data_IF_185533612075
#
_entry.id   IF_185533612075
#
_cell.length_a   1.000
_cell.length_b   1.000
_cell.length_c   1.000
_cell.angle_alpha   90.00
_cell.angle_beta   90.00
_cell.angle_gamma   90.00
#
_symmetry.space_group_name_H-M   'P 1'
#
loop_
_entity.id
_entity.type
_entity.pdbx_description
1 polymer ?
#
# COMPACT_ATOMS: atom_id res chain seq x y z
N UNK A 1 2.37 21.92 -18.50
CA UNK A 1 2.86 21.14 -17.22
C UNK A 1 1.85 20.75 -16.98
N UNK A 2 2.16 19.38 -16.17
CA UNK A 2 0.70 18.77 -16.26
C UNK A 2 0.38 19.55 -14.22
N UNK A 3 -1.01 19.59 -14.21
CA UNK A 3 -1.47 20.44 -13.02
C UNK A 3 -2.05 19.68 -12.55
N UNK A 4 -1.06 18.46 -11.88
CA UNK A 4 -1.03 18.03 -11.09
C UNK A 4 -0.63 18.69 -9.51
N UNK A 5 -0.72 18.59 -8.17
CA UNK A 5 -0.10 19.58 -7.04
C UNK A 5 1.40 18.48 -6.67
N UNK A 6 1.26 17.07 -6.79
CA UNK A 6 1.97 16.67 -6.55
C UNK A 6 3.15 15.73 -7.19
N UNK A 7 4.52 15.97 -6.77
CA UNK A 7 5.21 14.98 -7.71
C UNK A 7 6.09 14.23 -7.34
N UNK A 8 7.10 13.76 -7.70
CA UNK A 8 8.21 13.02 -7.35
C UNK A 8 8.78 13.34 -6.07
N UNK A 9 9.09 14.26 -5.30
CA UNK A 9 9.82 14.73 -4.46
C UNK A 9 8.26 14.82 -3.28
N UNK A 10 7.51 14.92 -3.44
CA UNK A 10 6.20 14.42 -2.72
C UNK A 10 6.37 13.69 -2.07
N UNK A 11 6.76 12.51 -2.70
CA UNK A 11 6.48 11.24 -2.14
C UNK A 11 7.92 10.63 -1.42
N UNK A 12 7.95 10.44 0.19
CA UNK A 12 9.31 10.21 0.77
C UNK A 12 8.73 9.66 2.04
N UNK A 13 9.53 9.08 2.95
CA UNK A 13 9.18 8.04 4.00
C UNK A 13 7.88 7.03 3.95
N UNK A 14 7.01 7.04 4.59
CA UNK A 14 6.48 5.76 4.77
C UNK A 14 5.27 5.92 3.87
N UNK A 15 4.82 5.18 3.28
CA UNK A 15 3.77 5.36 1.77
C UNK A 15 2.52 4.06 2.79
N UNK A 16 2.33 4.47 3.83
CA UNK A 16 1.15 3.72 4.18
C UNK A 16 -0.33 3.04 3.53
N UNK A 17 -0.40 1.93 3.46
CA UNK A 17 -1.65 1.47 3.01
C UNK A 17 -2.62 1.07 3.93
N UNK A 18 -3.65 1.50 3.72
CA UNK A 18 -5.20 1.00 4.75
C UNK A 18 -5.92 0.60 4.35
N UNK A 19 -6.00 -0.73 5.28
CA UNK A 19 -6.76 -1.68 5.37
C UNK A 19 -8.69 -0.72 4.98
N UNK A 20 -9.63 -1.70 4.55
CA UNK A 20 -11.18 -1.62 4.51
C UNK A 20 -11.74 -1.85 5.77
N UNK A 21 -11.74 -1.60 6.91
CA UNK A 21 -13.01 -2.08 8.15
C UNK A 21 -14.35 -2.70 7.66
N UNK A 22 -14.43 -3.04 8.45
CA UNK A 22 -15.58 -4.02 8.13
C UNK A 22 -16.71 -4.38 8.79
N UNK A 23 -17.96 -3.91 9.04
CA UNK A 23 -18.96 -4.69 10.08
C UNK A 23 -19.28 -5.64 10.03
N UNK A 24 -19.66 -6.51 11.28
CA UNK A 24 -19.61 -7.89 11.86
C UNK A 24 -20.57 -8.87 10.98
N UNK A 25 -20.98 -7.97 9.87
CA UNK A 25 -22.04 -8.96 9.18
C UNK A 25 -21.51 -8.92 7.40
N UNK A 26 -20.24 -8.17 7.50
CA UNK A 26 -19.40 -8.14 5.96
C UNK A 26 -19.11 -9.63 5.13
N UNK A 27 -19.21 -10.68 6.25
CA UNK A 27 -18.88 -11.91 5.42
C UNK A 27 -20.50 -12.67 5.01
N UNK A 28 -21.29 -11.88 4.92
CA UNK A 28 -22.76 -12.03 4.38
C UNK A 28 -22.59 -12.28 3.47
N UNK A 29 -23.23 -13.09 2.05
CA UNK A 29 -23.78 -12.24 1.10
C UNK A 29 -24.76 -11.47 0.66
N UNK A 30 -25.22 -11.06 1.68
CA UNK A 30 -26.80 -10.48 1.11
C UNK A 30 -26.34 -9.12 1.98
N UNK A 31 -25.16 -8.61 2.76
CA UNK A 31 -25.21 -7.53 3.40
C UNK A 31 -25.25 -6.31 2.16
N UNK A 32 -25.63 -5.46 2.65
CA UNK A 32 -25.96 -4.38 1.36
C UNK A 32 -24.46 -3.12 1.64
N UNK A 33 -24.25 -2.89 2.71
CA UNK A 33 -23.31 -2.30 2.50
C UNK A 33 -22.67 -2.77 4.07
N UNK A 34 -21.04 -2.74 3.73
CA UNK A 34 -20.00 -3.64 4.43
C UNK A 34 -18.94 -2.96 5.23
N UNK A 35 -18.53 -1.75 5.11
CA UNK A 35 -17.40 -0.86 5.60
C UNK A 35 -18.19 -0.39 7.08
N UNK A 36 -17.25 -0.41 7.92
CA UNK A 36 -17.15 0.56 9.00
C UNK A 36 -16.38 1.81 9.09
N UNK A 37 -17.45 2.27 8.81
CA UNK A 37 -16.98 4.07 8.44
C UNK A 37 -16.15 4.72 9.65
N UNK A 38 -16.59 4.28 11.07
CA UNK A 38 -16.40 4.85 12.01
C UNK A 38 -14.69 4.90 12.52
N UNK A 39 -14.95 3.22 11.89
CA UNK A 39 -13.27 2.69 12.21
C UNK A 39 -12.55 3.45 11.01
N UNK A 40 -12.82 3.34 10.04
CA UNK A 40 -11.74 3.84 9.05
C UNK A 40 -11.39 4.79 9.11
N UNK A 41 -12.37 6.18 9.33
CA UNK A 41 -11.99 7.23 10.05
C UNK A 41 -11.11 7.65 11.24
N UNK A 42 -11.20 6.28 12.43
CA UNK A 42 -10.15 6.34 13.58
C UNK A 42 -8.81 5.75 13.18
N UNK A 43 -8.52 5.01 11.81
CA UNK A 43 -7.60 4.53 11.49
C UNK A 43 -6.53 5.44 11.30
N UNK A 44 -7.67 5.65 9.67
CA UNK A 44 -6.94 7.22 9.29
C UNK A 44 -6.29 8.36 9.93
N UNK A 45 -6.82 8.66 10.88
CA UNK A 45 -6.16 9.35 12.16
C UNK A 45 -5.18 8.70 12.95
N UNK A 46 -5.16 7.42 13.31
CA UNK A 46 -4.19 7.03 14.21
C UNK A 46 -3.02 7.11 13.12
N UNK A 47 -3.41 6.62 12.29
CA UNK A 47 -1.77 6.16 10.86
C UNK A 47 -1.58 7.86 10.58
N UNK A 48 -2.26 8.80 11.04
CA UNK A 48 -1.61 10.32 10.16
C UNK A 48 -0.83 10.31 11.87
N UNK A 49 -1.42 10.58 12.92
CA UNK A 49 -0.67 10.92 14.13
C UNK A 49 0.50 10.03 14.31
N UNK A 50 0.46 8.41 13.98
CA UNK A 50 1.57 7.91 14.03
C UNK A 50 3.24 8.27 13.14
N UNK A 51 2.66 9.22 12.15
CA UNK A 51 3.74 9.56 11.04
C UNK A 51 4.06 8.95 10.00
N UNK A 52 2.77 8.35 9.89
CA UNK A 52 2.80 7.83 8.33
C UNK A 52 2.65 9.34 7.56
N UNK A 53 3.37 8.87 6.43
CA UNK A 53 3.87 10.12 5.46
C UNK A 53 3.00 10.49 4.17
N UNK A 54 2.12 9.13 3.88
CA UNK A 54 1.20 9.47 2.72
C UNK A 54 0.10 7.86 2.98
N UNK A 55 -1.00 8.64 2.33
CA UNK A 55 -1.86 6.93 2.56
C UNK A 55 -2.36 6.59 1.19
N UNK A 56 -1.83 5.56 1.24
CA UNK A 56 -2.48 4.46 -0.05
C UNK A 56 -3.73 3.87 0.24
N UNK A 57 -5.22 3.89 -0.35
CA UNK A 57 -6.43 3.31 -0.26
C UNK A 57 -6.53 2.00 -0.91
N UNK A 58 -7.52 1.26 -0.84
CA UNK A 58 -8.12 0.09 -1.69
C UNK A 58 -7.41 -1.13 -2.42
N UNK A 59 -6.10 -1.41 -1.91
CA UNK A 59 -5.39 -2.27 -2.71
C UNK A 59 -5.54 -3.71 -2.50
N UNK A 60 -5.12 -4.68 -2.54
CA UNK A 60 -5.42 -6.03 -2.20
C UNK A 60 -6.02 -6.44 -1.24
N UNK A 61 -5.46 -5.99 -0.01
CA UNK A 61 -6.18 -6.23 1.76
C UNK A 61 -6.59 -5.34 1.99
N UNK A 62 -7.22 -3.96 1.27
CA UNK A 62 -7.53 -3.17 1.18
C UNK A 62 -9.40 -3.26 0.70
N UNK A 63 -9.42 -4.55 0.54
CA UNK A 63 -10.76 -6.03 -0.55
C UNK A 63 -10.94 -4.93 -1.85
N UNK A 64 -10.51 -4.07 -2.64
CA UNK A 64 -11.13 -3.57 -3.87
C UNK A 64 -11.57 -4.13 -4.94
N UNK A 65 -11.16 -5.45 -4.84
CA UNK A 65 -12.24 -6.33 -5.43
C UNK A 65 -13.67 -6.96 -4.97
N UNK A 66 -13.25 -6.90 -3.74
CA UNK A 66 -15.12 -7.52 -3.29
C UNK A 66 -15.93 -6.07 -2.47
N UNK A 67 -15.41 -5.13 -3.02
CA UNK A 67 -16.04 -3.72 -2.38
C UNK A 67 -16.90 -2.93 -3.57
N UNK A 68 -18.22 -2.80 -3.33
CA UNK A 68 -19.22 -2.20 -4.09
C UNK A 68 -18.84 -0.95 -4.17
N UNK A 69 -19.00 -0.45 -5.58
CA UNK A 69 -18.49 1.18 -6.03
C UNK A 69 -18.87 2.16 -4.79
N UNK A 70 -20.48 1.92 -4.35
CA UNK A 70 -20.54 2.56 -3.24
C UNK A 70 -19.90 2.52 -1.96
N UNK A 71 -19.42 1.54 -1.46
CA UNK A 71 -18.37 1.54 -0.29
C UNK A 71 -17.21 1.77 -0.65
N UNK A 72 -16.68 1.64 -1.79
CA UNK A 72 -15.39 2.74 -2.40
C UNK A 72 -15.59 3.56 -2.14
N UNK A 73 -16.02 4.96 -2.81
CA UNK A 73 -16.88 5.93 -2.91
C UNK A 73 -16.73 6.49 -1.15
N UNK A 74 -17.80 5.97 -0.48
CA UNK A 74 -18.17 6.46 1.49
C UNK A 74 -16.41 6.26 1.89
N UNK A 75 -15.85 4.81 1.50
CA UNK A 75 -14.86 4.74 2.19
C UNK A 75 -13.64 5.86 1.98
N UNK A 76 -13.35 5.86 0.55
CA UNK A 76 -12.18 7.02 -0.05
C UNK A 76 -12.77 8.57 1.06
N UNK A 77 -13.91 8.66 0.71
CA UNK A 77 -14.42 9.91 1.22
C UNK A 77 -14.29 10.23 2.91
N UNK A 78 -14.13 8.99 3.86
CA UNK A 78 -14.14 9.24 5.10
C UNK A 78 -12.76 9.22 5.27
N UNK A 79 -12.16 8.43 4.67
CA UNK A 79 -10.34 8.79 5.07
C UNK A 79 -10.07 9.96 4.60
N UNK A 80 -10.47 10.82 3.22
CA UNK A 80 -9.78 11.77 3.22
C UNK A 80 -10.44 12.74 4.32
N UNK A 81 -11.70 12.87 4.46
CA UNK A 81 -12.22 13.54 5.65
C UNK A 81 -11.64 13.63 6.85
N UNK A 82 -10.76 12.15 7.34
CA UNK A 82 -10.41 12.26 8.64
C UNK A 82 -8.87 12.82 8.41
N UNK A 83 -8.20 12.39 7.22
CA UNK A 83 -6.98 12.76 7.01
C UNK A 83 -6.44 14.68 6.76
N UNK A 84 -7.64 15.40 6.70
CA UNK A 84 -7.97 16.32 6.68
C UNK A 84 -6.90 17.11 6.19
N UNK A 85 -6.08 16.67 4.63
CA UNK A 85 -5.57 17.11 4.02
C UNK A 85 -4.01 18.03 4.57
N UNK A 86 -3.65 16.85 5.69
CA UNK A 86 -2.78 16.64 6.79
C UNK A 86 -1.56 15.79 6.20
N UNK A 87 -1.79 14.90 5.13
CA UNK A 87 -0.62 14.33 4.37
C UNK A 87 -1.26 14.00 3.00
N UNK A 88 -1.22 13.20 2.13
CA UNK A 88 -1.54 13.11 1.04
C UNK A 88 -2.54 11.89 0.78
N UNK A 89 -3.21 11.46 0.05
CA UNK A 89 -4.21 10.35 -0.23
C UNK A 89 -4.60 10.61 -1.60
N UNK A 90 -3.81 8.75 -1.92
CA UNK A 90 -4.07 8.16 -3.06
C UNK A 90 -5.31 6.76 -2.91
N UNK A 91 -6.47 7.25 -3.76
CA UNK A 91 -7.19 6.34 -3.63
C UNK A 91 -7.09 5.07 -4.97
N UNK A 92 -7.65 4.19 -4.31
CA UNK A 92 -7.34 2.92 -5.27
C UNK A 92 -8.40 3.04 -6.37
N UNK A 93 -8.03 3.23 -7.45
CA UNK A 93 -9.09 3.56 -8.72
C UNK A 93 -8.99 1.51 -10.54
N UNK A 94 -8.39 0.56 -9.38
CA UNK A 94 -7.97 -0.78 -10.00
C UNK A 94 -9.76 -1.31 -10.77
N UNK A 95 -9.90 -1.54 -11.48
CA UNK A 95 -10.79 -1.65 -12.41
C UNK A 95 -10.77 -3.07 -13.63
N UNK A 96 -11.49 -3.36 -14.31
CA UNK A 96 -11.09 -4.18 -15.57
C UNK A 96 -11.15 -3.95 -16.52
N UNK A 97 -11.24 -2.42 -16.95
CA UNK A 97 -11.26 -1.57 -17.85
C UNK A 97 -10.68 -0.11 -17.83
N UNK A 98 -10.00 0.59 -18.89
CA UNK A 98 -9.60 1.95 -18.86
C UNK A 98 -10.64 3.31 -18.69
N UNK A 99 -11.75 2.43 -19.29
CA UNK A 99 -13.17 3.40 -19.19
C UNK A 99 -13.55 3.99 -17.62
N UNK A 100 -13.74 2.52 -17.02
CA UNK A 100 -14.05 2.58 -15.58
C UNK A 100 -13.13 3.07 -14.69
N UNK A 101 -12.07 2.92 -14.83
CA UNK A 101 -10.83 3.54 -14.52
C UNK A 101 -11.28 4.84 -14.35
N UNK A 102 -11.02 5.07 -15.60
CA UNK A 102 -11.05 7.06 -15.69
C UNK A 102 -12.10 7.53 -15.29
N UNK A 103 -13.52 6.92 -14.92
CA UNK A 103 -14.71 7.24 -14.34
C UNK A 103 -14.71 7.83 -12.87
N UNK A 104 -13.85 6.21 -12.37
CA UNK A 104 -13.70 6.09 -10.79
C UNK A 104 -12.35 7.58 -10.59
N UNK A 105 -11.36 7.56 -11.12
CA UNK A 105 -10.69 8.47 -11.46
C UNK A 105 -11.50 9.30 -10.68
N UNK A 106 -11.77 10.48 -12.03
CA UNK A 106 -12.12 11.38 -12.09
C UNK A 106 -13.01 11.66 -10.44
N UNK A 107 -14.09 10.51 -10.54
CA UNK A 107 -14.75 10.59 -9.05
C UNK A 107 -13.75 10.86 -7.34
N UNK A 108 -13.42 10.18 -7.89
CA UNK A 108 -12.38 10.08 -6.39
C UNK A 108 -11.55 11.35 -6.18
N UNK A 109 -11.01 11.72 -7.36
CA UNK A 109 -10.87 13.22 -7.02
C UNK A 109 -11.57 14.44 -6.76
N UNK A 110 -12.90 13.75 -6.97
CA UNK A 110 -13.87 15.04 -6.34
C UNK A 110 -14.33 15.07 -5.28
N UNK A 111 -14.29 13.20 -4.39
CA UNK A 111 -14.11 13.19 -3.17
C UNK A 111 -13.14 14.02 -2.47
N UNK A 112 -11.85 14.57 -3.12
CA UNK A 112 -10.40 15.56 -2.62
C UNK A 112 -9.54 14.40 -2.23
N UNK A 113 -9.69 13.29 -3.10
CA UNK A 113 -8.20 12.35 -3.48
C UNK A 113 -6.78 13.27 -4.01
N UNK A 114 -5.75 13.13 -3.36
CA UNK A 114 -4.58 13.74 -3.88
C UNK A 114 -4.27 13.40 -5.27
N UNK A 115 -4.26 12.04 -5.67
CA UNK A 115 -3.77 11.32 -6.44
C UNK A 115 -4.91 10.04 -6.58
N UNK A 116 -4.22 8.92 -7.95
CA UNK A 116 -4.44 7.41 -7.96
C UNK A 116 -3.86 6.35 -7.81
N UNK A 117 -4.15 5.69 -7.12
CA UNK A 117 -3.59 4.33 -6.86
C UNK A 117 -3.99 2.85 -7.55
N UNK A 118 -3.52 2.73 -9.10
CA UNK A 118 -3.90 2.09 -9.87
C UNK A 118 -3.36 1.20 -10.24
N UNK A 119 -3.76 -0.07 -10.00
CA UNK A 119 -3.64 -1.42 -10.97
C UNK A 119 -4.22 -1.48 -12.26
N UNK A 120 -3.25 -2.00 -13.56
CA UNK A 120 -3.51 -2.59 -14.98
C UNK A 120 -4.63 -3.38 -14.77
N UNK A 121 -5.47 -3.26 -15.65
CA UNK A 121 -6.54 -4.57 -15.75
C UNK A 121 -6.59 -6.12 -15.79
N UNK A 122 -6.73 -6.83 -15.55
CA UNK A 122 -6.39 -8.24 -15.32
C UNK A 122 -6.57 -9.51 -15.99
N UNK A 123 -8.13 -8.86 -16.41
CA UNK A 123 -8.74 -9.98 -16.94
C UNK A 123 -7.66 -10.99 -17.84
N UNK A 124 -7.08 -10.28 -18.68
CA UNK A 124 -6.03 -10.84 -19.78
C UNK A 124 -4.79 -10.21 -19.61
N UNK A 125 -3.82 -10.83 -19.33
CA UNK A 125 -2.59 -10.14 -19.31
C UNK A 125 -2.21 -8.77 -20.67
N UNK A 126 -1.41 -7.84 -19.83
CA UNK A 126 -1.09 -6.80 -21.06
C UNK A 126 0.36 -6.92 -21.14
N UNK A 127 1.00 -6.60 -22.65
CA UNK A 127 2.22 -6.39 -23.16
C UNK A 127 2.66 -4.93 -22.02
N UNK A 128 4.19 -5.16 -22.44
CA UNK A 128 4.76 -3.49 -22.06
C UNK A 128 3.42 -2.40 -22.39
N UNK A 129 3.63 -2.33 -23.79
CA UNK A 129 2.78 -1.18 -24.94
C UNK A 129 1.52 -1.28 -24.49
N UNK A 130 1.07 -2.16 -24.07
CA UNK A 130 -0.87 -2.07 -23.47
C UNK A 130 -0.40 -1.54 -21.94
N UNK A 131 0.50 -2.01 -21.02
CA UNK A 131 0.46 -0.81 -19.59
C UNK A 131 1.16 0.30 -20.15
N UNK A 132 1.58 0.75 -20.96
CA UNK A 132 2.10 1.78 -20.94
C UNK A 132 0.99 2.59 -21.45
N UNK A 133 0.16 2.68 -22.31
CA UNK A 133 -0.97 2.96 -23.11
C UNK A 133 -2.02 3.21 -22.04
N UNK A 134 -2.40 2.06 -21.43
CA UNK A 134 -3.17 2.42 -20.14
C UNK A 134 -3.03 3.31 -19.51
N UNK A 135 -1.91 3.52 -18.61
CA UNK A 135 -1.17 4.31 -17.43
C UNK A 135 -1.44 5.99 -18.39
N UNK A 136 -1.11 6.08 -19.16
CA UNK A 136 -1.16 7.31 -20.12
C UNK A 136 -2.98 7.62 -20.63
N UNK A 137 -3.64 7.09 -21.13
CA UNK A 137 -5.00 7.32 -21.12
C UNK A 137 -5.52 7.61 -20.15
N UNK A 138 -5.21 6.79 -19.11
CA UNK A 138 -5.72 7.75 -17.42
C UNK A 138 -5.45 9.03 -16.78
N UNK A 139 -3.94 9.27 -16.88
CA UNK A 139 -3.32 9.98 -16.71
C UNK A 139 -4.11 11.68 -17.74
N UNK A 140 -4.26 11.09 -18.76
CA UNK A 140 -4.52 12.49 -19.90
C UNK A 140 -5.99 12.82 -19.23
N UNK A 141 -6.65 11.74 -18.66
CA UNK A 141 -8.36 11.86 -18.50
C UNK A 141 -8.77 12.04 -17.53
N UNK A 142 -7.20 12.54 -16.40
CA UNK A 142 -7.00 13.13 -15.14
C UNK A 142 -6.18 13.96 -14.55
N UNK A 143 -5.56 14.89 -15.58
CA UNK A 143 -4.50 15.87 -15.62
C UNK A 143 -3.94 16.31 -14.06
N UNK A 144 -4.96 16.44 -13.40
CA UNK A 144 -5.03 16.86 -12.34
C UNK A 144 -4.27 16.34 -10.58
N UNK A 145 -4.21 14.96 -11.12
CA UNK A 145 -4.16 13.47 -9.99
C UNK A 145 -2.91 12.90 -10.45
N UNK A 146 -2.38 13.21 -9.41
CA UNK A 146 -0.96 12.02 -9.40
C UNK A 146 -1.00 10.87 -9.81
N UNK A 147 -0.30 9.73 -9.68
CA UNK A 147 -0.34 8.35 -9.70
C UNK A 147 0.21 7.63 -9.13
N UNK A 148 0.09 6.41 -7.97
CA UNK A 148 0.84 5.56 -7.92
C UNK A 148 0.94 4.21 -8.70
N UNK A 149 1.60 3.97 -9.41
CA UNK A 149 1.86 2.45 -10.41
C UNK A 149 1.71 1.78 -8.98
N UNK A 150 0.47 0.42 -9.28
CA UNK A 150 0.49 -0.43 -8.77
C UNK A 150 0.74 -1.80 -9.66
N UNK A 151 2.20 -2.30 -8.93
CA UNK A 151 2.56 -3.61 -9.36
C UNK A 151 2.79 -4.72 -8.75
N UNK A 152 1.84 -5.72 -8.53
CA UNK A 152 1.11 -6.78 -8.16
C UNK A 152 0.97 -8.24 -9.21
N UNK A 153 2.57 -8.45 -9.50
CA UNK A 153 2.21 -9.39 -10.13
C UNK A 153 1.30 -10.91 -9.96
N UNK A 154 1.23 -10.85 -8.52
CA UNK A 154 0.09 -12.16 -8.53
C UNK A 154 -1.53 -11.77 -8.38
N UNK A 155 -1.99 -10.17 -8.73
CA UNK A 155 -3.16 -9.82 -8.81
C UNK A 155 -3.23 -9.55 -10.16
N UNK A 156 -2.50 -8.87 -11.08
CA UNK A 156 -2.05 -8.72 -12.18
C UNK A 156 -1.84 -9.35 -13.54
N UNK A 157 -1.63 -10.40 -13.05
CA UNK A 157 -0.82 -11.96 -14.24
C UNK A 157 0.38 -11.09 -15.24
N UNK A 158 1.16 -10.73 -14.00
CA UNK A 158 2.46 -10.87 -14.44
C UNK A 158 3.46 -9.43 -13.98
N UNK A 159 4.27 -9.28 -14.17
CA UNK A 159 5.58 -8.23 -13.21
C UNK A 159 5.51 -6.93 -14.64
N UNK A 160 5.21 -5.63 -14.34
CA UNK A 160 5.84 -4.74 -15.17
C UNK A 160 7.39 -4.28 -15.64
N UNK A 161 7.56 -4.72 -16.86
CA UNK A 161 9.17 -4.83 -17.13
C UNK A 161 9.58 -3.42 -17.59
N UNK A 162 11.07 -3.86 -17.37
CA UNK A 162 11.83 -2.65 -16.76
C UNK A 162 11.61 -1.58 -18.38
N UNK A 163 11.67 -1.89 -19.54
CA UNK A 163 10.83 -1.01 -20.53
C UNK A 163 9.76 -0.14 -20.51
N UNK A 164 8.70 -0.87 -19.61
CA UNK A 164 7.76 -0.31 -19.31
C UNK A 164 7.85 0.92 -18.04
N UNK A 165 9.00 0.26 -17.55
CA UNK A 165 9.12 1.50 -16.32
C UNK A 165 9.30 2.63 -16.50
N UNK A 166 10.62 2.73 -17.53
CA UNK A 166 11.11 3.17 -18.14
C UNK A 166 10.10 4.66 -19.15
N UNK A 167 9.02 3.98 -19.64
CA UNK A 167 8.16 4.23 -20.59
C UNK A 167 6.97 5.33 -19.34
N UNK A 168 7.01 4.47 -18.47
CA UNK A 168 6.00 5.05 -17.81
C UNK A 168 6.48 6.45 -16.80
N UNK A 169 7.72 6.15 -16.58
CA UNK A 169 8.43 7.23 -15.77
C UNK A 169 8.68 8.85 -16.80
N UNK A 170 8.05 8.71 -18.26
CA UNK A 170 7.94 9.59 -18.67
C UNK A 170 6.16 10.59 -19.09
N UNK A 171 5.55 9.96 -17.89
CA UNK A 171 4.34 9.91 -18.11
C UNK A 171 3.80 11.46 -16.87
N UNK A 172 4.22 12.54 -17.11
CA UNK A 172 3.89 13.09 -15.30
C UNK A 172 3.28 12.99 -14.06
N UNK A 173 2.33 12.75 -14.39
CA UNK A 173 1.45 12.16 -13.66
C UNK A 173 1.69 10.94 -12.38
N UNK A 174 2.92 9.89 -13.10
CA UNK A 174 3.24 9.17 -12.44
C UNK A 174 4.16 9.48 -11.71
N UNK A 175 3.94 9.62 -10.26
CA UNK A 175 5.25 9.97 -9.72
C UNK A 175 5.47 8.97 -8.87
N UNK A 176 4.88 7.89 -8.06
CA UNK A 176 5.97 6.38 -7.76
C UNK A 176 4.97 5.51 -8.38
N UNK A 177 5.76 4.37 -7.84
CA UNK A 177 5.37 2.64 -8.34
C UNK A 177 5.77 2.01 -6.86
N UNK A 178 4.47 1.39 -6.36
CA UNK A 178 4.14 0.33 -5.56
C UNK A 178 5.55 -1.10 -6.09
N UNK A 179 6.40 -1.36 -5.51
CA UNK A 179 7.07 -2.38 -6.36
C UNK A 179 7.38 -3.80 -5.19
N UNK A 180 7.68 -5.03 -5.85
CA UNK A 180 7.85 -6.11 -5.06
C UNK A 180 9.13 -5.96 -4.43
N UNK A 181 10.29 -5.10 -4.64
CA UNK A 181 11.34 -5.11 -3.69
C UNK A 181 12.23 -6.04 -4.25
N UNK A 182 12.58 -6.85 -3.22
CA UNK A 182 13.73 -8.04 -3.50
C UNK A 182 13.31 -9.33 -3.89
N UNK A 183 11.66 -9.04 -3.51
CA UNK A 183 10.94 -10.32 -4.39
C UNK A 183 11.25 -10.54 -5.61
N UNK A 184 11.35 -9.22 -6.46
CA UNK A 184 11.57 -9.23 -7.64
C UNK A 184 13.03 -9.33 -8.19
N UNK A 185 14.33 -9.52 -7.30
CA UNK A 185 15.47 -9.53 -7.54
C UNK A 185 15.93 -8.87 -7.93
N UNK A 186 16.85 -8.85 -8.46
CA UNK A 186 17.70 -7.59 -9.20
C UNK A 186 17.10 -6.82 -10.34
N UNK A 187 15.99 -6.99 -11.02
CA UNK A 187 14.54 -6.39 -11.82
C UNK A 187 14.60 -4.96 -10.65
N UNK A 188 14.73 -4.61 -9.39
CA UNK A 188 14.34 -3.65 -9.09
C UNK A 188 15.77 -2.25 -9.17
N UNK A 189 16.95 -2.99 -9.29
CA UNK A 189 18.03 -2.05 -9.51
C UNK A 189 18.21 -1.69 -11.12
N UNK A 190 17.76 -2.56 -12.09
CA UNK A 190 17.30 -2.49 -13.31
C UNK A 190 16.05 -1.38 -13.66
N UNK A 191 14.78 -1.63 -13.03
CA UNK A 191 13.46 -0.62 -12.73
C UNK A 191 13.81 0.88 -12.28
N UNK A 192 15.04 1.13 -10.77
CA UNK A 192 15.54 2.00 -10.53
C UNK A 192 16.57 2.68 -11.52
N UNK A 193 17.62 2.41 -12.21
CA UNK A 193 17.75 2.67 -13.32
C UNK A 193 16.59 3.14 -14.25
N UNK A 194 16.29 2.95 -14.88
CA UNK A 194 14.97 2.84 -16.18
C UNK A 194 14.44 4.29 -15.51
N UNK A 195 14.02 4.14 -14.60
CA UNK A 195 13.12 5.64 -14.14
C UNK A 195 14.29 6.69 -13.74
N UNK A 196 15.60 6.71 -13.71
CA UNK A 196 15.87 7.59 -13.25
C UNK A 196 16.06 8.90 -12.66
N UNK A 197 15.12 8.43 -11.27
CA UNK A 197 15.06 9.48 -10.39
C UNK A 197 13.33 10.75 -10.93
N UNK A 198 12.48 9.91 -11.82
CA UNK A 198 11.64 10.51 -12.18
C UNK A 198 10.17 10.11 -12.05
N UNK A 199 10.54 8.57 -11.17
CA UNK A 199 9.48 8.04 -10.55
C UNK A 199 9.82 7.16 -8.96
N UNK A 200 9.18 7.68 -7.78
CA UNK A 200 9.71 7.09 -6.87
C UNK A 200 9.46 5.80 -6.77
N UNK A 201 10.71 4.42 -7.40
CA UNK A 201 9.95 3.20 -6.41
C UNK A 201 10.08 2.43 -5.17
N UNK A 202 9.09 2.26 -4.74
CA UNK A 202 8.55 1.80 -3.53
C UNK A 202 9.10 0.56 -2.65
N UNK A 203 10.01 -0.33 -1.82
CA UNK A 203 10.20 -1.15 -1.72
C UNK A 203 9.49 -1.30 -0.97
N UNK A 204 9.12 -2.60 -0.26
CA UNK A 204 8.32 -2.58 0.94
C UNK A 204 9.60 -2.57 2.17
N UNK A 205 8.33 -2.41 3.42
CA UNK A 205 9.26 -1.76 4.76
C UNK A 205 10.42 -2.79 5.20
N UNK A 206 10.49 -3.93 5.21
CA UNK A 206 11.85 -4.92 5.15
C UNK A 206 12.51 -4.64 4.56
N UNK A 207 12.74 -4.45 3.17
CA UNK A 207 13.52 -4.49 2.14
C UNK A 207 13.95 -3.04 1.74
N UNK A 208 13.68 -1.52 2.90
CA UNK A 208 13.90 -0.10 2.65
C UNK A 208 15.42 -0.34 2.68
N UNK A 209 15.68 -0.66 4.05
CA UNK A 209 16.87 -0.22 4.81
C UNK A 209 18.08 -1.16 3.21
N UNK A 210 17.69 -1.86 3.23
CA UNK A 210 18.86 -2.81 1.61
C UNK A 210 18.94 -1.74 0.78
N UNK A 211 17.93 -1.25 0.01
CA UNK A 211 17.85 -0.11 -1.00
C UNK A 211 18.49 1.11 -0.27
N UNK A 212 17.85 1.80 0.74
CA UNK A 212 18.15 2.93 1.19
C UNK A 212 19.40 3.01 1.45
N UNK A 213 20.52 2.07 2.09
CA UNK A 213 21.70 2.38 2.34
C UNK A 213 23.00 2.52 1.07
N UNK A 214 22.22 1.84 -0.15
CA UNK A 214 22.55 1.75 -1.66
C UNK A 214 22.43 3.03 -2.43
N UNK A 215 21.34 3.33 -2.22
CA UNK A 215 20.67 4.94 -3.05
C UNK A 215 20.03 5.28 -2.17
N UNK A 216 20.80 6.39 -1.42
CA UNK A 216 20.13 7.09 -0.46
C UNK A 216 19.04 7.86 -0.75
N UNK A 217 19.53 8.75 -1.75
CA UNK A 217 18.69 9.63 -2.58
C UNK A 217 17.80 9.51 -3.76
N UNK A 218 17.83 8.09 -3.71
CA UNK A 218 16.67 7.60 -4.92
C UNK A 218 15.59 6.71 -4.00
N UNK A 219 15.89 6.17 -3.42
CA UNK A 219 14.51 5.35 -2.58
C UNK A 219 14.92 6.32 -0.72
N UNK A 220 14.27 7.08 -1.02
CA UNK A 220 13.43 7.97 0.41
C UNK A 220 12.41 7.50 0.69
N UNK A 221 12.02 6.29 0.15
CA UNK A 221 10.27 6.11 0.72
C UNK A 221 10.01 4.23 0.69
N UNK A 222 9.35 3.97 1.16
CA UNK A 222 8.92 2.36 1.08
C UNK A 222 7.44 2.74 1.01
N UNK A 223 6.73 1.36 0.86
CA UNK A 223 5.52 1.20 1.26
C UNK A 223 5.44 0.36 2.02
N UNK A 224 3.62 0.18 2.93
CA UNK A 224 3.67 -0.45 4.31
C UNK A 224 2.20 -0.79 4.46
N UNK A 225 1.89 -2.29 4.79
CA UNK A 225 0.89 -2.22 4.81
C UNK A 225 0.88 -2.46 6.68
N UNK A 226 2.02 -3.14 7.11
CA UNK A 226 1.84 -2.99 8.89
C UNK A 226 2.09 -1.95 9.58
N UNK A 227 1.70 -0.74 9.05
CA UNK A 227 1.50 0.63 9.07
C UNK A 227 -0.40 0.47 9.79
N UNK A 228 -1.36 -0.60 9.49
CA UNK A 228 -2.52 -1.34 10.45
C UNK A 228 -2.13 -1.90 11.34
N UNK A 229 -0.56 -2.57 12.01
CA UNK A 229 -1.08 -3.52 12.64
C UNK A 229 -0.33 -2.02 13.79
N UNK A 230 -0.14 -0.83 13.71
CA UNK A 230 1.08 0.11 13.87
C UNK A 230 2.22 1.18 13.45
N UNK A 231 1.98 1.83 13.52
CA UNK A 231 3.12 2.52 12.20
C UNK A 231 4.76 2.93 13.08
N UNK A 232 4.87 2.98 14.51
CA UNK A 232 5.98 3.06 14.69
C UNK A 232 7.38 2.36 14.49
N UNK A 233 7.02 1.48 14.58
CA UNK A 233 8.39 0.74 13.70
C UNK A 233 9.11 1.21 12.62
N UNK A 234 8.01 1.15 11.90
CA UNK A 234 8.58 1.60 10.43
C UNK A 234 9.21 3.05 10.20
N UNK A 235 7.79 4.07 10.87
CA UNK A 235 8.67 5.25 11.08
C UNK A 235 9.68 5.53 11.80
N UNK A 236 10.36 4.63 12.98
CA UNK A 236 11.38 4.63 13.18
C UNK A 236 12.39 4.32 12.80
N UNK A 237 12.49 3.42 11.71
CA UNK A 237 12.87 3.15 10.20
C UNK A 237 13.54 3.75 9.40
N UNK A 238 12.69 5.17 9.11
CA UNK A 238 12.71 5.98 8.42
C UNK A 238 13.21 7.01 9.11
N UNK A 239 13.24 7.14 10.15
CA UNK A 239 14.17 8.48 10.92
C UNK A 239 15.54 8.25 11.38
N UNK A 240 15.79 6.78 11.01
CA UNK A 240 17.15 6.26 11.27
C UNK A 240 17.70 6.31 9.78
N UNK A 241 16.95 6.24 8.79
CA UNK A 241 17.58 5.62 7.26
C UNK A 241 17.60 7.99 7.27
N UNK A 242 16.96 8.63 7.68
CA UNK A 242 17.14 10.17 7.70
C UNK A 242 18.40 10.56 8.28
N UNK A 243 18.68 9.72 9.61
CA UNK A 243 19.40 9.73 10.16
C UNK A 243 21.12 9.22 9.42
N UNK A 244 21.16 8.03 8.82
CA UNK A 244 21.75 6.92 8.24
C UNK A 244 22.43 6.40 9.20
N UNK A 245 21.91 6.37 10.25
CA UNK A 245 22.21 5.54 11.10
C UNK A 245 22.07 3.67 11.00
N UNK A 246 23.15 3.65 10.07
CA UNK A 246 22.44 1.62 9.23
C UNK A 246 22.67 0.75 10.04
N UNK A 247 23.97 0.94 11.07
CA UNK A 247 23.69 -0.60 12.01
C UNK A 247 22.52 -0.40 12.70
N UNK A 248 22.03 0.46 12.96
CA UNK A 248 20.63 0.33 13.93
C UNK A 248 19.02 0.44 12.93
N UNK A 249 19.42 0.71 11.53
CA UNK A 249 18.45 0.64 10.57
C UNK A 249 18.42 -1.05 10.21
N UNK A 250 19.62 -1.66 10.20
CA UNK A 250 19.77 -3.21 10.12
C UNK A 250 18.98 -4.24 10.65
N UNK A 251 19.56 -3.64 12.31
CA UNK A 251 18.73 -4.31 13.42
C UNK A 251 17.59 -4.04 13.62
N UNK A 252 17.19 -3.17 13.27
CA UNK A 252 15.27 -2.49 12.85
C UNK A 252 14.76 -3.74 12.15
N UNK A 253 15.67 -3.57 10.65
CA UNK A 253 14.98 -4.38 9.69
C UNK A 253 14.97 -5.76 10.28
N UNK A 254 15.74 -6.42 10.86
CA UNK A 254 16.17 -7.75 11.55
C UNK A 254 14.79 -8.07 12.32
N UNK A 255 14.66 -7.16 12.89
CA UNK A 255 13.42 -7.19 14.23
C UNK A 255 11.76 -7.37 13.16
N UNK A 256 11.83 -6.85 12.38
CA UNK A 256 10.47 -6.15 11.43
C UNK A 256 10.70 -7.65 10.72
N UNK A 257 11.44 -8.38 9.99
CA UNK A 257 11.44 -9.80 9.57
C UNK A 257 10.83 -10.75 10.16
N UNK A 258 11.88 -11.08 11.59
CA UNK A 258 11.77 -11.54 12.59
C UNK A 258 9.79 -11.74 12.87
N UNK A 259 9.54 -10.39 12.85
CA UNK A 259 8.07 -10.45 13.95
C UNK A 259 6.77 -11.08 12.67
N UNK A 260 7.14 -10.72 11.25
CA UNK A 260 6.52 -11.17 10.00
C UNK A 260 7.05 -12.77 9.29
N UNK A 261 7.73 -13.58 10.26
CA UNK A 261 8.06 -14.56 9.62
C UNK A 261 6.90 -15.90 9.78
N UNK A 262 6.68 -15.99 10.47
CA UNK A 262 4.94 -16.55 10.39
C UNK A 262 3.71 -16.41 9.78
N UNK A 263 4.02 -14.79 8.71
CA UNK A 263 3.18 -14.56 7.94
C UNK A 263 3.15 -14.98 6.87
N UNK A 264 3.87 -15.73 6.28
CA UNK A 264 4.40 -16.35 5.26
C UNK A 264 3.93 -18.58 5.33
N UNK A 265 2.95 -18.83 4.31
CA UNK A 265 2.70 -20.30 5.56
C UNK A 265 3.55 -21.10 5.01
N UNK A 266 4.43 -21.82 5.80
CA UNK A 266 5.70 -22.78 5.51
C UNK A 266 6.50 -21.82 4.37
N UNK A 267 6.97 -20.44 5.05
CA UNK A 267 7.94 -19.17 4.60
C UNK A 267 7.68 -19.42 2.86
N UNK A 268 6.47 -19.50 2.34
CA UNK A 268 6.00 -19.81 1.00
C UNK A 268 4.81 -18.21 0.70
N UNK A 269 5.75 -17.45 -0.35
CA UNK A 269 4.97 -16.25 -0.81
C UNK A 269 3.87 -16.58 -1.46
N UNK A 270 4.25 -17.99 -2.33
CA UNK A 270 3.07 -18.12 -3.21
C UNK A 270 1.99 -18.78 -2.50
N UNK A 271 1.81 -19.15 -1.44
CA UNK A 271 0.90 -20.24 -0.68
C UNK A 271 -0.28 -18.54 0.10
N UNK A 272 0.67 -17.69 0.40
CA UNK A 272 0.46 -16.55 0.95
C UNK A 272 -0.45 -15.79 0.29
N UNK A 273 -0.55 -15.62 -1.10
CA UNK A 273 -1.03 -15.04 -1.90
C UNK A 273 -2.25 -15.50 -2.50
N UNK A 274 -2.23 -17.13 -2.15
CA UNK A 274 -3.65 -17.53 -2.35
C UNK A 274 -4.76 -17.03 -1.46
N UNK A 275 -4.33 -16.54 -0.21
CA UNK A 275 -5.44 -15.72 0.80
C UNK A 275 -4.87 -14.64 1.66
N UNK A 276 -4.18 -13.76 0.84
CA UNK A 276 -3.54 -12.41 1.42
C UNK A 276 -4.04 -12.18 2.19
N UNK A 277 -5.62 -11.53 1.66
CA UNK A 277 -6.54 -10.92 1.87
C UNK A 277 -7.11 -11.64 3.42
N UNK A 278 -7.31 -12.53 3.91
CA UNK A 278 -7.62 -13.55 5.13
C UNK A 278 -6.49 -12.92 5.83
N UNK A 279 -5.42 -13.59 5.43
CA UNK A 279 -3.90 -13.85 6.38
C UNK A 279 -3.92 -12.12 6.95
N UNK A 280 -3.62 -11.12 6.02
CA UNK A 280 -3.73 -9.63 6.59
C UNK A 280 -4.49 -9.38 7.65
N UNK A 281 -5.62 -9.99 7.24
CA UNK A 281 -6.82 -9.42 8.21
C UNK A 281 -7.04 -10.14 9.53
N UNK A 282 -6.27 -11.14 9.53
CA UNK A 282 -5.98 -12.30 11.23
C UNK A 282 -4.51 -11.25 11.43
N UNK A 283 -4.12 -10.94 10.94
CA UNK A 283 -2.64 -9.99 11.52
C UNK A 283 -2.87 -8.71 11.76
N UNK A 284 -3.79 -7.81 11.11
CA UNK A 284 -3.78 -6.57 11.93
C UNK A 284 -5.35 -6.58 12.94
N UNK A 285 -6.60 -7.78 12.83
CA UNK A 285 -6.97 -8.60 14.35
C UNK A 285 -6.19 -8.75 15.44
N UNK A 286 -5.10 -9.63 14.83
CA UNK A 286 -4.47 -9.98 16.01
C UNK A 286 -3.88 -8.73 16.68
N UNK A 287 -3.00 -7.89 15.54
CA UNK A 287 -2.42 -6.92 16.34
C UNK A 287 -2.68 -5.86 17.20
N UNK A 288 -4.35 -5.27 16.93
CA UNK A 288 -4.93 -4.45 18.06
C UNK A 288 -5.14 -3.34 17.88
N UNK A 289 -4.71 -2.95 17.08
CA UNK A 289 -4.59 -1.36 16.38
C UNK A 289 -5.48 -0.67 15.45
N UNK A 290 -6.06 -1.73 14.66
CA UNK A 290 -7.85 -1.64 14.71
C UNK A 290 -8.70 -2.64 14.63
N UNK A 291 -9.68 -2.13 14.40
CA UNK A 291 -10.69 -3.31 14.27
C UNK A 291 -11.02 -3.95 13.00
N UNK A 292 -10.79 -4.94 12.44
CA UNK A 292 -11.19 -5.34 11.07
C UNK A 292 -12.37 -5.48 10.27
N UNK A 293 -13.00 -6.35 11.57
CA UNK A 293 -13.70 -7.22 10.84
C UNK A 293 -13.87 -7.98 10.22
N UNK A 294 -14.72 -9.62 9.49
CA UNK A 294 -14.61 -10.24 8.66
C UNK A 294 -14.41 -9.90 7.66
N UNK A 295 -14.13 -10.89 6.61
CA UNK A 295 -13.27 -10.72 4.97
C UNK A 295 -14.43 -10.97 4.59
N UNK A 296 -15.02 -9.99 3.01
CA UNK A 296 -16.02 -10.07 2.16
C UNK A 296 -16.34 -11.06 1.54
N UNK A 297 -17.24 -11.57 0.76
CA UNK A 297 -17.04 -12.56 -0.21
C UNK A 297 -16.62 -12.04 -1.21
N UNK A 298 -16.07 -12.70 -2.36
CA UNK A 298 -15.17 -14.61 -1.87
C UNK A 298 -14.38 -15.01 -0.67
N UNK A 299 -13.96 -14.04 -0.42
CA UNK A 299 -12.23 -14.04 0.51
C UNK A 299 -12.83 -14.77 1.83
N UNK A 300 -13.83 -15.66 1.92
CA UNK A 300 -14.14 -15.65 3.58
C UNK A 300 -13.20 -17.03 4.02
N UNK A 301 -13.23 -18.02 3.77
CA UNK A 301 -12.81 -19.00 3.73
C UNK A 301 -11.04 -19.72 3.43
N UNK A 302 -10.56 -19.85 4.33
CA UNK A 302 -8.90 -20.40 4.58
C UNK A 302 -8.30 -20.93 5.54
N UNK A 303 -7.66 -22.34 5.48
CA UNK A 303 -7.08 -22.81 5.93
C UNK A 303 -6.52 -22.22 7.71
N UNK A 304 -7.21 -22.74 8.78
CA UNK A 304 -7.14 -22.34 10.15
C UNK A 304 -5.62 -22.31 10.41
N UNK A 305 -4.60 -23.06 9.72
CA UNK A 305 -3.33 -22.79 10.48
C UNK A 305 -2.60 -21.51 9.21
N UNK A 306 -3.00 -20.95 8.41
CA UNK A 306 -2.43 -19.94 7.35
C UNK A 306 -2.87 -18.72 8.29
N UNK A 307 -4.24 -18.50 9.11
CA UNK A 307 -4.48 -17.70 10.21
C UNK A 307 -4.19 -17.79 11.65
N UNK A 308 -3.92 -18.52 11.99
CA UNK A 308 -2.65 -18.66 13.02
C UNK A 308 -1.28 -18.20 12.74
N UNK A 309 -0.79 -18.30 11.77
CA UNK A 309 0.22 -17.59 11.86
C UNK A 309 0.30 -16.07 11.20
N UNK A 310 -0.75 -15.60 10.46
CA UNK A 310 -1.16 -14.05 10.72
C UNK A 310 -0.98 -13.26 11.90
N UNK A 311 -2.09 -14.41 12.53
CA UNK A 311 -2.42 -13.87 14.18
C UNK A 311 -1.54 -13.82 14.86
N UNK A 312 -0.49 -14.57 14.79
CA UNK A 312 1.21 -14.34 15.59
C UNK A 312 2.18 -13.67 14.96
N UNK A 313 1.98 -13.29 13.79
CA UNK A 313 2.74 -12.09 13.21
C UNK A 313 1.86 -10.56 13.77
N UNK A 314 0.61 -10.50 13.85
CA UNK A 314 0.17 -9.78 14.53
C UNK A 314 0.40 -8.95 15.60
N UNK A 315 0.81 -10.51 16.72
CA UNK A 315 0.86 -10.23 17.78
C UNK A 315 2.43 -9.34 17.93
N UNK A 316 3.16 -9.98 17.41
CA UNK A 316 5.11 -9.78 17.22
C UNK A 316 5.00 -8.18 16.99
N UNK A 317 4.54 -7.94 15.47
CA UNK A 317 4.40 -6.86 15.48
C UNK A 317 3.74 -5.90 16.47
N UNK A 318 2.83 -5.89 17.65
CA UNK A 318 2.02 -5.26 18.35
C UNK A 318 3.13 -5.16 19.68
N UNK A 319 4.17 -5.77 19.59
CA UNK A 319 5.46 -5.83 20.79
C UNK A 319 6.48 -4.65 20.57
N UNK A 320 6.64 -4.65 18.50
CA UNK A 320 7.58 -3.93 18.09
C UNK A 320 6.82 -2.21 17.98
N UNK A 321 5.61 -2.33 18.05
CA UNK A 321 4.69 -0.75 18.03
C UNK A 321 4.59 -0.47 19.49
N UNK A 322 4.06 -0.87 20.34
CA UNK A 322 5.01 -0.26 22.09
C UNK A 322 6.27 -0.26 22.20
N UNK A 323 7.08 -0.89 22.03
CA UNK A 323 8.63 -0.44 22.01
C UNK A 323 8.78 0.69 21.59
N UNK A 324 8.49 0.88 19.89
CA UNK A 324 8.80 2.62 19.25
C UNK A 324 8.19 3.37 19.30
N UNK A 325 7.10 2.89 20.08
CA UNK A 325 6.03 4.24 20.35
C UNK A 325 6.60 4.73 21.90
N UNK A 326 7.24 4.14 22.40
CA UNK A 326 7.21 4.43 24.05
C UNK A 326 9.00 4.98 23.90
N UNK A 327 9.46 5.25 22.74
CA UNK A 327 10.48 5.48 22.36
C UNK A 327 10.89 7.29 21.88
N UNK A 328 9.68 7.10 21.04
CA UNK A 328 9.13 8.77 20.76
C UNK A 328 8.46 9.90 21.46
N UNK A 329 8.13 9.31 22.57
CA UNK A 329 7.30 9.70 23.84
C UNK A 329 8.49 10.17 24.44
N UNK A 330 9.78 9.59 24.49
CA UNK A 330 11.08 9.86 25.61
C UNK A 330 12.22 10.87 24.70
N UNK A 331 12.14 11.09 23.81
CA UNK A 331 12.37 11.88 23.11
C UNK A 331 12.27 13.85 22.61
N UNK A 332 11.00 14.04 23.11
CA UNK A 332 10.38 14.92 23.64
C UNK A 332 10.27 15.24 24.98
#
# INVERSE_FOLDING_TARGET
MPDTKLTVDDITGVVGIIPTPSIPTADQPDTTFSVDLDEAATLADSMVRGGVDVLMTTGTFGECASLTWDELQSFVATVVDAVAGRIPVFAGATTLNTRDTITRGRRLGELGADGLFVGRPMWLPLDDAGIVRFYRDVAEAVPNLAMVVYDNPGAFKGKIGTPAYEALSQIPQVVAAKHLGLLSGSAFLSDLRAVGGRVRLLPLETDWYYFARLFPEEVTACWSGNVACGPAPVTHLRDLIRARRWDDCQTLTDELEAALETLYPGGNFAEFLKYSIQIDNAQFQAAGFMRTGPTRPPYTEVPESYLAGGREAGKNWAALQQRYASLAVSNH
#
